data_IF_049946901687
#
_entry.id   IF_049946901687
#
_cell.length_a   1.000
_cell.length_b   1.000
_cell.length_c   1.000
_cell.angle_alpha   90.00
_cell.angle_beta   90.00
_cell.angle_gamma   90.00
#
_symmetry.space_group_name_H-M   'P 1'
#
loop_
_entity.id
_entity.type
_entity.pdbx_description
1 polymer ?
#
# COMPACT_ATOMS: atom_id res chain seq x y z
N UNK A 1 -5.33 24.71 -0.41
CA UNK A 1 -5.18 25.35 0.61
C UNK A 1 -5.49 26.32 1.62
N UNK A 2 -6.70 27.14 0.77
CA UNK A 2 -7.86 27.98 1.37
C UNK A 2 -8.49 27.63 2.25
N UNK A 3 -8.81 26.22 1.56
CA UNK A 3 -9.96 25.55 2.95
C UNK A 3 -9.17 25.26 4.26
N UNK A 4 -7.92 25.12 4.24
CA UNK A 4 -7.58 24.71 5.80
C UNK A 4 -8.12 26.04 7.19
N UNK A 5 -8.74 26.82 6.47
CA UNK A 5 -8.74 27.87 7.01
C UNK A 5 -10.48 27.81 7.95
N UNK A 6 -11.13 27.08 7.32
CA UNK A 6 -12.37 26.69 7.23
C UNK A 6 -12.52 25.78 8.22
N UNK A 7 -13.25 25.68 9.60
CA UNK A 7 -13.76 24.85 10.84
C UNK A 7 -14.32 23.62 10.16
N UNK A 8 -14.71 23.57 9.22
CA UNK A 8 -14.99 22.50 8.38
C UNK A 8 -14.21 21.25 8.28
N UNK A 9 -13.12 21.35 7.93
CA UNK A 9 -11.71 20.77 7.91
C UNK A 9 -11.40 19.82 8.92
N UNK A 10 -11.41 20.39 9.97
CA UNK A 10 -11.45 19.53 11.46
C UNK A 10 -11.46 18.07 11.59
N UNK A 11 -10.01 17.15 11.88
CA UNK A 11 -10.20 15.79 11.81
C UNK A 11 -9.87 15.24 10.45
N UNK A 12 -9.69 15.93 9.48
CA UNK A 12 -9.12 15.58 8.08
C UNK A 12 -7.95 15.37 7.79
N UNK A 13 -7.02 14.03 7.63
CA UNK A 13 -5.90 13.53 7.32
C UNK A 13 -5.91 13.10 5.90
N UNK A 14 -5.09 13.76 4.92
CA UNK A 14 -4.99 13.75 3.65
C UNK A 14 -4.04 13.04 3.13
N UNK A 15 -3.36 12.13 2.80
CA UNK A 15 -2.45 11.07 1.99
C UNK A 15 -2.43 11.90 0.43
N UNK A 16 -1.31 11.98 -0.33
CA UNK A 16 -1.14 11.74 -1.65
C UNK A 16 0.11 11.21 -1.70
N UNK A 17 0.12 10.24 -2.72
CA UNK A 17 1.36 9.98 -3.47
C UNK A 17 1.91 11.07 -4.60
N UNK A 18 2.88 11.51 -4.21
CA UNK A 18 3.68 12.01 -5.98
C UNK A 18 5.00 11.15 -6.39
N UNK A 19 5.27 11.20 -7.72
CA UNK A 19 6.14 10.75 -8.22
C UNK A 19 7.79 11.22 -7.38
N UNK A 20 7.93 12.35 -8.04
CA UNK A 20 8.86 13.16 -7.65
C UNK A 20 8.70 14.42 -6.89
N UNK A 21 10.04 15.36 -6.56
CA UNK A 21 9.68 16.60 -5.83
C UNK A 21 9.76 17.39 -7.25
N UNK A 22 9.12 17.12 -8.60
CA UNK A 22 9.57 17.74 -9.76
C UNK A 22 8.18 19.13 -9.60
N UNK A 23 7.03 18.77 -9.08
CA UNK A 23 5.72 19.34 -8.72
C UNK A 23 5.78 20.57 -8.09
N UNK A 24 6.81 20.85 -7.63
CA UNK A 24 7.54 21.85 -6.77
C UNK A 24 8.17 23.10 -7.46
N UNK A 25 8.84 22.28 -8.92
CA UNK A 25 9.26 23.26 -9.70
C UNK A 25 8.33 23.26 -11.19
N UNK A 26 7.43 24.36 -10.37
CA UNK A 26 6.28 24.85 -11.84
C UNK A 26 6.95 25.15 -13.02
N UNK A 27 6.12 24.97 -14.66
CA UNK A 27 6.48 25.35 -15.78
C UNK A 27 6.95 27.11 -15.65
N UNK A 28 7.02 27.60 -14.54
CA UNK A 28 7.43 28.98 -14.53
C UNK A 28 8.05 29.65 -13.13
N UNK A 29 7.88 29.18 -11.95
CA UNK A 29 7.98 29.41 -11.29
C UNK A 29 8.64 28.50 -9.70
N UNK A 30 8.98 28.44 -8.80
CA UNK A 30 9.15 27.83 -8.13
C UNK A 30 8.58 28.26 -6.58
N UNK A 31 7.80 26.80 -6.09
CA UNK A 31 7.02 27.47 -4.61
C UNK A 31 7.82 27.03 -3.63
N UNK A 32 8.55 28.41 -3.10
CA UNK A 32 9.37 28.06 -2.37
C UNK A 32 8.84 27.99 -0.61
N UNK A 33 7.48 28.59 -0.32
CA UNK A 33 6.75 28.46 0.22
C UNK A 33 6.29 27.21 0.83
N UNK A 34 5.86 26.37 -0.47
CA UNK A 34 5.77 25.17 -0.60
C UNK A 34 6.88 24.10 -0.07
N UNK A 35 7.75 24.56 -0.61
CA UNK A 35 9.20 23.45 -0.70
C UNK A 35 9.48 23.42 0.67
N UNK A 36 9.62 24.77 1.54
CA UNK A 36 9.63 24.59 3.06
C UNK A 36 9.23 23.90 3.80
N UNK A 37 7.50 24.13 3.78
CA UNK A 37 6.62 22.52 4.19
C UNK A 37 7.02 21.55 4.21
N UNK A 38 7.18 21.42 2.85
CA UNK A 38 7.22 19.54 2.40
C UNK A 38 8.48 19.23 2.44
N UNK A 39 9.61 20.36 3.32
CA UNK A 39 11.22 19.64 3.57
C UNK A 39 11.04 18.69 4.29
N UNK A 40 10.67 17.96 5.17
CA UNK A 40 10.60 17.58 6.52
C UNK A 40 10.15 16.06 5.92
N UNK A 41 11.22 15.08 6.68
CA UNK A 41 10.73 13.56 6.30
C UNK A 41 9.92 13.08 7.94
N UNK A 42 8.92 12.48 7.52
CA UNK A 42 8.63 11.43 8.71
C UNK A 42 9.05 10.29 9.21
N UNK A 43 10.01 10.76 10.05
CA UNK A 43 10.95 9.27 10.52
C UNK A 43 10.89 9.05 12.13
N UNK A 44 11.41 8.40 12.70
CA UNK A 44 11.79 8.15 14.32
C UNK A 44 11.79 9.07 15.32
N UNK A 45 13.13 9.85 14.15
CA UNK A 45 13.51 11.03 15.07
C UNK A 45 12.65 12.57 14.96
N UNK A 46 11.91 12.43 13.38
CA UNK A 46 10.98 13.04 13.61
C UNK A 46 9.65 12.96 13.06
N UNK A 47 8.93 12.37 14.20
CA UNK A 47 7.03 12.23 14.13
C UNK A 47 6.11 12.76 13.75
N UNK A 48 6.51 14.20 13.68
CA UNK A 48 5.93 15.21 12.50
C UNK A 48 6.59 16.10 11.47
N UNK A 49 7.45 14.70 10.49
CA UNK A 49 7.38 15.29 9.24
C UNK A 49 6.55 15.17 8.50
N UNK A 50 6.28 15.67 7.44
CA UNK A 50 5.24 15.38 6.09
C UNK A 50 5.42 14.58 5.17
N UNK A 51 6.83 14.33 4.67
CA UNK A 51 6.83 13.30 3.51
C UNK A 51 7.54 11.80 3.85
N UNK A 52 6.71 10.82 3.64
CA UNK A 52 6.96 9.64 4.08
C UNK A 52 8.04 9.04 2.03
N UNK A 53 9.43 8.93 2.74
CA UNK A 53 9.81 8.19 1.32
C UNK A 53 9.66 6.82 1.70
N UNK A 54 8.69 6.27 0.95
CA UNK A 54 8.73 5.00 0.35
C UNK A 54 9.29 4.14 0.18
N UNK A 55 10.63 4.72 -0.62
CA UNK A 55 12.00 3.96 -1.49
C UNK A 55 12.69 3.55 0.01
N UNK A 56 12.76 4.39 0.62
CA UNK A 56 13.21 4.50 2.46
C UNK A 56 13.15 3.62 3.32
N UNK A 57 11.63 3.10 3.27
CA UNK A 57 10.95 2.07 4.04
C UNK A 57 11.37 0.64 3.42
N UNK A 58 12.86 0.89 3.82
CA UNK A 58 13.53 -0.70 2.94
C UNK A 58 13.08 -2.10 3.94
N UNK A 59 12.16 -2.67 3.89
CA UNK A 59 11.47 -3.92 3.73
C UNK A 59 12.52 -5.06 2.72
N UNK A 60 12.63 -5.90 3.35
CA UNK A 60 12.22 -7.41 2.34
C UNK A 60 11.11 -7.51 1.37
N UNK A 61 11.13 -7.55 0.08
CA UNK A 61 10.19 -7.13 -0.59
C UNK A 61 8.55 -8.16 -0.19
N UNK A 62 9.19 -9.10 -0.48
CA UNK A 62 8.07 -10.30 0.20
C UNK A 62 7.66 -10.40 1.16
N UNK A 63 8.66 -10.10 2.72
CA UNK A 63 8.10 -10.11 3.60
C UNK A 63 6.93 -8.80 3.70
N UNK A 64 7.19 -7.47 3.16
CA UNK A 64 6.18 -6.05 3.14
C UNK A 64 5.29 -6.13 1.95
N UNK A 65 5.11 -7.44 1.20
CA UNK A 65 3.61 -8.29 0.77
C UNK A 65 2.56 -8.45 1.87
N UNK A 66 3.61 -9.57 2.29
CA UNK A 66 3.08 -10.46 3.24
C UNK A 66 2.46 -9.46 4.40
N UNK A 67 3.36 -8.37 5.26
CA UNK A 67 3.04 -7.58 6.23
C UNK A 67 0.96 -6.84 6.03
N UNK A 68 1.47 -6.39 4.32
CA UNK A 68 0.20 -5.73 3.75
C UNK A 68 -0.96 -6.94 3.35
N UNK A 69 -0.69 -8.38 3.30
CA UNK A 69 -1.35 -9.15 3.24
C UNK A 69 -1.96 -9.54 4.50
N UNK A 70 -1.32 -9.22 5.59
CA UNK A 70 -1.98 -9.85 6.68
C UNK A 70 -2.88 -8.56 7.23
N UNK A 71 -2.64 -6.85 7.60
CA UNK A 71 -3.46 -5.87 7.12
C UNK A 71 -4.70 -5.85 6.33
N UNK A 72 -4.65 -6.27 5.29
CA UNK A 72 -5.80 -6.72 4.51
C UNK A 72 -6.84 -7.91 4.72
N UNK A 73 -6.18 -8.69 4.71
CA UNK A 73 -6.94 -10.06 5.81
C UNK A 73 -7.65 -9.32 6.87
N UNK A 74 -7.20 -8.22 8.03
CA UNK A 74 -7.99 -8.14 8.82
C UNK A 74 -9.51 -7.08 8.15
N UNK A 75 -9.01 -6.51 7.24
CA UNK A 75 -10.34 -5.54 6.59
C UNK A 75 -10.79 -6.53 6.22
N UNK A 76 -10.57 -7.12 5.13
CA UNK A 76 -11.17 -8.56 4.55
C UNK A 76 -12.21 -9.19 5.46
N UNK A 77 -12.07 -9.56 6.69
CA UNK A 77 -12.52 -10.22 7.84
C UNK A 77 -13.88 -9.95 8.43
N UNK A 78 -13.44 -8.56 8.24
CA UNK A 78 -14.45 -7.46 9.44
C UNK A 78 -15.15 -7.20 8.15
N UNK A 79 -15.45 -6.82 7.02
CA UNK A 79 -15.80 -6.40 5.80
C UNK A 79 -16.76 -7.70 5.60
N UNK A 80 -16.50 -8.86 5.27
CA UNK A 80 -17.22 -9.90 5.03
C UNK A 80 -17.87 -10.68 5.99
N UNK A 81 -17.46 -10.30 7.21
CA UNK A 81 -18.68 -10.84 8.45
C UNK A 81 -17.71 -12.60 8.65
N UNK A 82 -16.49 -12.86 7.64
CA UNK A 82 -16.06 -14.11 7.97
C UNK A 82 -14.90 -14.16 8.77
N UNK A 83 -14.00 -15.69 8.86
CA UNK A 83 -12.55 -16.04 9.60
C UNK A 83 -12.16 -16.89 9.03
N UNK A 84 -10.97 -16.28 7.90
CA UNK A 84 -10.13 -17.47 7.26
C UNK A 84 -9.47 -18.50 8.58
N UNK A 85 -9.25 -19.61 7.83
CA UNK A 85 -7.87 -20.31 8.46
C UNK A 85 -6.52 -19.70 8.90
N UNK A 86 -5.90 -19.79 9.61
CA UNK A 86 -4.62 -18.73 9.50
C UNK A 86 -3.94 -19.51 8.93
N UNK A 87 -3.45 -21.15 8.59
CA UNK A 87 -2.19 -21.59 8.16
C UNK A 87 -3.35 -21.47 6.47
N UNK A 88 -4.41 -21.23 6.23
CA UNK A 88 -4.60 -21.57 4.54
C UNK A 88 -4.65 -20.28 3.98
N UNK A 89 -4.61 -18.97 4.89
CA UNK A 89 -4.65 -17.37 4.72
C UNK A 89 -3.06 -17.39 4.38
N UNK A 90 -2.05 -17.42 5.45
CA UNK A 90 -0.66 -17.48 5.48
C UNK A 90 -0.05 -17.91 4.03
N UNK A 91 -0.58 -19.18 3.90
CA UNK A 91 -0.28 -19.55 2.60
C UNK A 91 -0.25 -19.15 1.28
N UNK A 92 -2.13 -18.54 1.59
CA UNK A 92 -2.74 -18.06 0.44
C UNK A 92 -1.56 -16.42 -0.09
N UNK A 93 -1.13 -15.58 1.17
CA UNK A 93 -0.85 -14.32 1.12
C UNK A 93 0.63 -14.96 0.83
N UNK A 94 1.51 -15.64 1.00
CA UNK A 94 2.83 -15.80 0.41
C UNK A 94 2.41 -16.13 -0.45
N UNK A 95 2.38 -17.18 -1.11
CA UNK A 95 2.35 -17.80 -2.53
C UNK A 95 2.49 -16.66 -3.37
N UNK A 96 0.83 -15.95 -3.02
CA UNK A 96 1.10 -14.19 -3.69
C UNK A 96 2.24 -13.33 -4.10
N UNK A 97 2.77 -13.31 -2.80
CA UNK A 97 4.14 -12.19 -2.79
C UNK A 97 4.62 -12.69 -3.13
N UNK A 98 5.17 -13.88 -3.27
CA UNK A 98 6.15 -14.48 -3.83
C UNK A 98 6.22 -14.41 -5.15
N UNK A 99 5.38 -15.03 -5.99
CA UNK A 99 4.61 -14.90 -7.65
C UNK A 99 4.59 -13.20 -7.74
N UNK A 100 4.13 -12.28 -6.64
CA UNK A 100 4.27 -11.26 -7.75
C UNK A 100 5.25 -10.46 -7.42
N UNK A 101 6.28 -10.92 -7.03
CA UNK A 101 7.89 -10.51 -6.81
C UNK A 101 8.59 -11.28 -7.79
N UNK A 102 8.38 -11.87 -8.29
CA UNK A 102 8.94 -12.83 -9.68
C UNK A 102 8.91 -12.09 -10.65
N UNK A 103 7.58 -11.50 -10.53
CA UNK A 103 6.94 -10.56 -11.85
C UNK A 103 6.99 -9.39 -11.42
N UNK A 104 8.46 -8.80 -11.10
CA UNK A 104 8.52 -7.31 -10.68
C UNK A 104 8.74 -7.03 -11.90
N UNK A 105 9.30 -7.56 -13.23
CA UNK A 105 10.16 -6.97 -14.18
C UNK A 105 8.92 -6.94 -15.67
N UNK A 106 7.78 -7.32 -14.97
CA UNK A 106 6.40 -7.13 -16.26
C UNK A 106 5.65 -6.26 -16.29
N UNK A 107 4.72 -5.91 -17.14
CA UNK A 107 3.92 -4.55 -17.64
C UNK A 107 3.45 -3.91 -15.96
N UNK A 108 3.23 -4.72 -15.15
CA UNK A 108 2.46 -4.15 -14.18
C UNK A 108 3.51 -4.48 -12.50
N UNK A 109 3.39 -3.24 -11.88
CA UNK A 109 4.23 -2.94 -10.84
C UNK A 109 3.79 -4.37 -9.62
N UNK A 110 4.65 -5.08 -9.30
CA UNK A 110 4.36 -6.21 -8.16
C UNK A 110 3.46 -5.25 -7.20
N UNK A 111 3.95 -4.35 -6.36
CA UNK A 111 2.58 -4.23 -5.28
C UNK A 111 1.32 -4.70 -5.94
N UNK A 112 1.05 -3.75 -6.94
CA UNK A 112 -0.27 -3.30 -7.66
C UNK A 112 -0.61 -4.72 -8.14
N UNK A 113 0.32 -5.36 -8.53
CA UNK A 113 -0.15 -6.97 -8.90
C UNK A 113 -0.71 -7.80 -7.65
N UNK A 114 0.35 -7.63 -6.36
CA UNK A 114 -0.43 -8.60 -5.15
C UNK A 114 -1.41 -7.96 -4.93
N UNK A 115 -1.62 -6.88 -4.40
CA UNK A 115 -3.07 -6.30 -3.98
C UNK A 115 -4.35 -6.89 -5.14
N UNK A 116 -4.26 -6.78 -5.88
CA UNK A 116 -5.23 -7.22 -6.81
C UNK A 116 -5.58 -8.60 -6.88
N UNK A 117 -4.27 -9.41 -6.65
CA UNK A 117 -4.96 -11.05 -6.64
C UNK A 117 -4.78 -11.33 -5.20
N UNK A 118 -4.32 -10.85 -4.36
CA UNK A 118 -4.49 -11.30 -3.34
C UNK A 118 -6.16 -11.17 -2.92
N UNK A 119 -6.74 -10.20 -2.84
CA UNK A 119 -8.03 -9.75 -3.01
C UNK A 119 -8.81 -10.63 -3.71
N UNK A 120 -8.45 -11.57 -4.47
CA UNK A 120 -9.17 -12.17 -5.45
C UNK A 120 -8.59 -13.57 -4.63
N UNK A 121 -7.62 -13.94 -4.21
CA UNK A 121 -7.09 -14.78 -3.64
C UNK A 121 -8.22 -15.37 -2.08
N UNK A 122 -8.38 -14.47 -1.18
CA UNK A 122 -9.15 -14.14 -0.47
C UNK A 122 -10.55 -14.93 -0.75
N UNK A 123 -11.59 -14.04 -2.05
CA UNK A 123 -12.77 -14.85 -2.32
C UNK A 123 -12.26 -15.84 -2.82
N UNK A 124 -11.50 -16.91 -3.33
CA UNK A 124 -11.87 -17.79 -3.67
C UNK A 124 -11.62 -18.90 -2.46
N UNK A 125 -10.52 -18.49 -1.36
CA UNK A 125 -10.07 -18.81 -0.21
C UNK A 125 -12.13 -19.00 0.57
N UNK A 126 -12.52 -17.92 0.34
CA UNK A 126 -13.62 -17.77 1.24
C UNK A 126 -14.92 -18.73 0.08
N UNK A 127 -14.69 -18.92 -0.63
CA UNK A 127 -15.53 -20.22 -1.58
C UNK A 127 -15.43 -21.15 -1.51
N UNK A 128 -14.60 -21.49 -1.60
CA UNK A 128 -13.59 -22.90 -1.67
C UNK A 128 -13.20 -23.80 -0.69
N UNK A 129 -12.47 -22.98 0.53
CA UNK A 129 -11.83 -23.45 2.03
C UNK A 129 -10.75 -24.10 1.56
N UNK A 130 -9.93 -23.67 0.87
CA UNK A 130 -8.84 -24.05 0.63
C UNK A 130 -7.64 -23.08 -0.33
N UNK A 131 -6.64 -22.90 -0.19
CA UNK A 131 -5.64 -22.19 -0.81
C UNK A 131 -5.68 -22.16 -2.42
N UNK A 132 -5.58 -20.69 -3.11
CA UNK A 132 -5.53 -21.27 -4.54
C UNK A 132 -4.16 -21.62 -4.80
N UNK A 133 -4.03 -21.57 -6.02
CA UNK A 133 -2.93 -21.91 -6.71
C UNK A 133 -2.90 -21.27 -7.47
N UNK A 134 -1.50 -20.66 -7.93
CA UNK A 134 -0.82 -19.30 -8.72
C UNK A 134 -2.04 -19.71 -10.22
N UNK A 135 -2.14 -20.39 -10.92
CA UNK A 135 -3.28 -20.71 -12.23
C UNK A 135 -4.59 -20.22 -11.89
N UNK A 136 -5.09 -20.43 -10.44
CA UNK A 136 -6.31 -20.18 -10.14
C UNK A 136 -6.32 -18.67 -9.78
N UNK A 137 -5.23 -18.13 -10.03
CA UNK A 137 -5.12 -16.83 -9.79
C UNK A 137 -5.11 -15.72 -10.84
N UNK A 138 -4.61 -16.71 -12.01
CA UNK A 138 -3.76 -15.78 -13.24
C UNK A 138 -2.71 -15.12 -13.46
N UNK A 139 -1.64 -16.05 -12.23
CA UNK A 139 -0.43 -15.19 -12.28
C UNK A 139 0.84 -16.07 -12.73
#
# INVERSE_FOLDING_TARGET
IDECGHTSFQGVMVFYAVPDENFLEGRAQIYEALKQRVSTVFEEMNPTGVKIELEQVSNEPVELLTEVGRKLRDIYEKAYDHRFDDSAVEETIRTVAERAYELRYGDIGYKRLFVQKVIRGFAYLKKKGHPPSVDDLQM
#
